data_IF_571540140414
#
_entry.id   IF_571540140414
#
_cell.length_a   1.000
_cell.length_b   1.000
_cell.length_c   1.000
_cell.angle_alpha   90.00
_cell.angle_beta   90.00
_cell.angle_gamma   90.00
#
_symmetry.space_group_name_H-M   'P 1'
#
loop_
_entity.id
_entity.type
_entity.pdbx_description
1 polymer ?
#
# COMPACT_ATOMS: atom_id res chain seq x y z
N UNK A 1 2.29 16.24 -10.35
CA UNK A 1 2.23 14.64 -9.77
C UNK A 1 2.40 14.38 -8.40
N UNK A 2 1.44 14.08 -7.64
CA UNK A 2 1.25 13.94 -6.18
C UNK A 2 2.62 12.80 -6.12
N UNK A 3 3.65 12.93 -4.75
CA UNK A 3 4.34 11.80 -4.41
C UNK A 3 3.64 11.52 -3.35
N UNK A 4 3.80 10.03 -3.44
CA UNK A 4 3.31 9.46 -2.08
C UNK A 4 4.47 8.90 -1.60
N UNK A 5 4.67 9.35 -0.26
CA UNK A 5 5.60 8.74 1.01
C UNK A 5 5.43 7.19 1.80
N UNK A 6 5.75 5.91 0.69
CA UNK A 6 5.34 4.83 1.12
C UNK A 6 6.61 4.13 1.48
N UNK A 7 6.48 3.13 2.66
CA UNK A 7 7.83 2.99 3.03
C UNK A 7 8.67 2.12 2.16
N UNK A 8 10.00 1.75 1.86
CA UNK A 8 10.85 1.27 0.67
C UNK A 8 10.97 0.26 0.47
N UNK A 9 10.14 -0.29 1.02
CA UNK A 9 10.52 -1.92 1.07
C UNK A 9 9.43 -2.60 0.20
N UNK A 10 8.10 -1.44 -0.25
CA UNK A 10 7.20 -1.78 -0.71
C UNK A 10 7.53 -1.30 -2.58
N UNK A 11 8.95 -0.81 -2.63
CA UNK A 11 9.42 -0.53 -3.60
C UNK A 11 10.80 -1.03 -4.42
N UNK A 12 10.40 -2.37 -5.17
CA UNK A 12 11.49 -2.84 -5.29
C UNK A 12 12.48 -2.22 -6.64
N UNK A 13 13.91 -2.27 -6.68
CA UNK A 13 15.00 -0.99 -7.28
C UNK A 13 14.61 -1.76 -8.62
N UNK A 14 14.67 -2.81 -8.78
CA UNK A 14 14.25 -3.52 -10.29
C UNK A 14 12.88 -2.91 -10.95
N UNK A 15 11.78 -2.99 -10.23
CA UNK A 15 10.36 -2.65 -10.76
C UNK A 15 10.51 -0.81 -11.27
N UNK A 16 11.29 -0.20 -9.86
CA UNK A 16 11.62 1.33 -10.19
C UNK A 16 12.39 1.89 -11.53
N UNK A 17 13.20 1.04 -11.59
CA UNK A 17 13.92 1.36 -12.78
C UNK A 17 13.42 1.11 -14.16
N UNK A 18 12.59 0.10 -14.26
CA UNK A 18 11.37 -0.64 -15.30
C UNK A 18 10.95 0.97 -15.45
N UNK A 19 10.29 1.15 -14.29
CA UNK A 19 9.33 2.36 -14.30
C UNK A 19 9.92 3.49 -14.87
N UNK A 20 11.16 3.73 -14.47
CA UNK A 20 11.92 4.96 -15.16
C UNK A 20 12.31 4.80 -16.10
N UNK A 21 12.75 3.81 -16.74
CA UNK A 21 12.74 3.65 -18.29
C UNK A 21 11.92 3.73 -18.96
N UNK A 22 10.67 3.22 -18.74
CA UNK A 22 9.33 3.51 -19.96
C UNK A 22 8.60 5.31 -19.31
N UNK A 23 8.95 5.47 -18.57
CA UNK A 23 8.75 7.24 -18.36
C UNK A 23 9.65 7.72 -19.05
N UNK A 24 10.81 7.38 -19.39
CA UNK A 24 11.56 8.02 -20.24
C UNK A 24 11.30 7.54 -22.15
N UNK A 25 11.30 6.49 -21.94
CA UNK A 25 10.76 5.94 -23.46
C UNK A 25 9.29 6.41 -24.11
N UNK A 26 8.45 6.37 -23.38
CA UNK A 26 7.16 6.35 -23.29
C UNK A 26 6.19 7.48 -22.55
N UNK A 27 6.78 8.86 -22.47
CA UNK A 27 6.08 9.88 -21.13
C UNK A 27 4.91 10.19 -22.03
N UNK A 28 3.49 9.67 -22.88
CA UNK A 28 2.54 9.64 -22.87
C UNK A 28 1.89 8.57 -22.71
N UNK A 29 2.67 7.53 -22.39
CA UNK A 29 1.92 6.08 -21.94
C UNK A 29 1.16 5.08 -23.28
N UNK A 30 1.48 5.43 -24.51
CA UNK A 30 0.92 4.97 -25.48
C UNK A 30 1.48 3.55 -26.08
N UNK A 31 2.46 3.03 -25.80
CA UNK A 31 3.22 1.87 -25.82
C UNK A 31 2.39 0.83 -24.73
N UNK A 32 1.41 -0.14 -25.07
CA UNK A 32 1.17 -0.74 -24.32
C UNK A 32 2.12 -2.13 -23.98
N UNK A 33 2.68 -2.44 -24.98
CA UNK A 33 3.75 -3.75 -24.79
C UNK A 33 4.46 -4.01 -23.56
N UNK A 34 4.28 -5.12 -23.24
CA UNK A 34 4.95 -5.55 -22.02
C UNK A 34 6.62 -4.96 -21.56
N UNK A 35 6.58 -5.26 -20.81
CA UNK A 35 8.74 -4.67 -20.67
C UNK A 35 8.53 -6.03 -20.49
N UNK A 36 10.10 -6.84 -21.33
CA UNK A 36 10.66 -8.00 -20.72
C UNK A 36 11.50 -7.92 -20.30
N UNK A 37 12.11 -8.73 -19.02
CA UNK A 37 13.33 -9.36 -18.13
C UNK A 37 13.99 -10.21 -18.18
N UNK A 38 14.24 -9.95 -19.25
CA UNK A 38 15.44 -11.38 -19.88
C UNK A 38 16.48 -12.09 -18.57
N UNK A 39 16.47 -12.71 -17.86
CA UNK A 39 17.46 -13.28 -17.18
C UNK A 39 18.22 -14.94 -17.40
N UNK A 40 19.37 -15.47 -17.06
CA UNK A 40 19.57 -16.57 -17.54
C UNK A 40 18.91 -17.91 -17.71
N UNK A 41 17.96 -18.27 -16.90
CA UNK A 41 16.83 -18.69 -17.02
C UNK A 41 15.38 -18.62 -17.04
N UNK A 42 15.02 -17.63 -16.92
CA UNK A 42 13.78 -17.24 -17.07
C UNK A 42 13.79 -16.21 -17.36
N UNK A 43 12.38 -15.41 -17.93
CA UNK A 43 11.94 -14.42 -19.00
C UNK A 43 10.27 -14.20 -17.85
N UNK A 44 10.79 -12.48 -17.37
CA UNK A 44 9.58 -11.97 -16.43
C UNK A 44 9.22 -11.03 -17.70
N UNK A 45 7.84 -11.38 -17.90
CA UNK A 45 6.95 -10.62 -18.68
C UNK A 45 6.01 -9.18 -17.66
N UNK A 46 6.66 -8.73 -17.62
CA UNK A 46 5.73 -7.05 -16.87
C UNK A 46 4.76 -6.11 -17.83
N UNK A 47 3.25 -6.34 -16.93
CA UNK A 47 2.55 -5.58 -17.70
C UNK A 47 2.89 -4.37 -17.57
N UNK A 48 2.47 -3.00 -18.74
CA UNK A 48 2.98 -1.61 -18.76
C UNK A 48 2.12 -1.11 -17.50
N UNK A 49 1.08 -1.68 -17.05
CA UNK A 49 0.41 -0.80 -15.57
C UNK A 49 0.10 -1.91 -15.18
N UNK A 50 0.67 -1.93 -13.95
CA UNK A 50 0.84 -2.61 -12.54
C UNK A 50 1.17 -1.57 -11.59
N UNK A 51 0.81 -2.68 -10.33
CA UNK A 51 1.38 -1.96 -9.00
C UNK A 51 -0.43 -1.60 -7.93
N UNK A 52 -0.03 -1.22 -7.20
CA UNK A 52 -1.24 -0.50 -6.49
C UNK A 52 -2.17 0.40 -7.04
N UNK A 53 -3.31 0.34 -7.42
CA UNK A 53 -4.25 2.01 -7.71
C UNK A 53 -3.97 3.07 -6.94
N UNK A 54 -4.14 4.23 -7.09
CA UNK A 54 -4.13 5.66 -6.35
C UNK A 54 -5.02 5.43 -5.16
N UNK A 55 -6.17 4.79 -5.04
CA UNK A 55 -6.65 4.81 -3.59
C UNK A 55 -5.87 4.02 -2.77
N UNK A 56 -5.37 2.97 -3.51
CA UNK A 56 -4.81 2.02 -2.28
C UNK A 56 -3.40 2.98 -1.74
N UNK A 57 -2.16 3.39 -2.36
CA UNK A 57 -1.21 4.00 -2.33
C UNK A 57 -1.72 5.17 -1.28
N UNK A 58 -2.91 5.80 -1.68
CA UNK A 58 -3.14 7.08 -0.56
C UNK A 58 -3.43 6.17 0.98
N UNK A 59 -4.38 4.87 0.70
CA UNK A 59 -4.81 4.90 2.01
C UNK A 59 -3.75 4.20 2.74
N UNK A 60 -2.90 3.68 2.43
CA UNK A 60 -1.64 3.05 2.81
C UNK A 60 -0.62 4.32 3.76
N UNK A 61 -0.19 5.43 2.76
CA UNK A 61 0.13 6.32 2.75
C UNK A 61 -0.34 7.53 4.21
N UNK A 62 -1.76 7.41 4.09
CA UNK A 62 -2.36 8.27 5.50
C UNK A 62 -2.09 7.03 6.54
N UNK A 63 -2.43 5.78 6.44
CA UNK A 63 -2.09 5.15 7.71
C UNK A 63 -0.68 5.41 8.44
N UNK A 64 0.37 5.34 7.37
CA UNK A 64 1.43 5.28 8.15
C UNK A 64 1.59 7.17 8.58
N UNK A 65 1.04 8.23 8.14
CA UNK A 65 0.92 9.22 8.02
C UNK A 65 0.50 9.00 9.61
N UNK A 66 -0.81 8.60 9.77
CA UNK A 66 -1.16 8.52 10.87
C UNK A 66 -0.25 8.11 11.99
N UNK A 67 0.37 6.85 12.09
CA UNK A 67 1.12 6.58 13.10
C UNK A 67 2.69 7.70 13.40
N UNK A 68 3.02 8.05 12.48
CA UNK A 68 4.19 9.17 12.53
C UNK A 68 3.63 10.54 13.45
N UNK A 69 2.77 10.92 13.04
CA UNK A 69 1.93 11.63 13.28
C UNK A 69 1.48 11.54 15.08
N UNK A 70 1.20 10.52 15.51
CA UNK A 70 0.35 10.49 16.07
C UNK A 70 1.08 9.13 17.18
N UNK A 71 2.20 9.26 17.38
CA UNK A 71 2.69 8.14 18.02
C UNK A 71 2.61 7.43 19.68
N UNK A 72 1.33 8.08 19.97
CA UNK A 72 1.20 8.38 21.43
C UNK A 72 -0.12 7.81 21.14
N UNK A 73 -1.47 7.72 20.37
CA UNK A 73 -2.28 7.40 19.75
C UNK A 73 -2.49 5.49 19.43
N UNK A 74 -3.71 5.14 20.15
CA UNK A 74 -4.02 3.89 19.36
C UNK A 74 -5.05 4.40 18.27
N UNK A 75 -4.11 4.03 17.15
CA UNK A 75 -4.16 3.58 15.80
C UNK A 75 -5.57 2.43 15.18
N UNK A 76 -6.48 2.69 14.85
CA UNK A 76 -7.25 1.37 14.45
C UNK A 76 -7.62 1.56 12.83
N UNK A 77 -8.03 0.43 11.84
CA UNK A 77 -7.97 0.46 10.41
C UNK A 77 -9.76 -0.02 10.77
N UNK A 78 -11.03 0.25 10.65
CA UNK A 78 -11.75 -0.33 10.46
C UNK A 78 -12.19 -1.69 10.48
N UNK A 79 -11.13 -1.84 9.15
CA UNK A 79 -11.44 -2.85 8.64
C UNK A 79 -9.96 -3.24 7.26
N UNK A 80 -9.58 -4.28 6.51
CA UNK A 80 -8.33 -4.36 6.20
C UNK A 80 -8.53 -3.53 4.83
N UNK A 81 -7.57 -2.80 4.16
CA UNK A 81 -7.50 -2.05 3.54
C UNK A 81 -7.66 -2.25 2.16
N UNK A 82 -6.88 -3.58 1.81
CA UNK A 82 -6.56 -4.62 0.53
C UNK A 82 -6.57 -6.07 1.19
N UNK A 83 -6.80 -6.99 -0.24
CA UNK A 83 -6.72 -7.85 0.36
C UNK A 83 -5.47 -8.23 0.15
N UNK A 84 -3.90 -8.03 0.89
CA UNK A 84 -2.70 -8.12 1.10
C UNK A 84 -2.43 -8.38 2.22
N UNK A 85 -2.46 -10.03 2.39
CA UNK A 85 -1.71 -10.38 3.63
C UNK A 85 -0.27 -9.84 4.19
N UNK A 86 0.53 -8.91 3.05
CA UNK A 86 1.87 -8.82 3.48
C UNK A 86 1.45 -7.35 3.89
N UNK A 87 1.05 -6.24 3.48
CA UNK A 87 0.40 -5.17 3.98
C UNK A 87 -0.09 -5.37 4.97
N UNK A 88 -1.31 -5.48 5.37
CA UNK A 88 -2.09 -6.14 6.74
C UNK A 88 -0.99 -6.26 7.44
N UNK A 89 -0.09 -7.18 7.68
CA UNK A 89 0.90 -7.88 8.22
C UNK A 89 1.91 -6.48 8.80
N UNK A 90 2.55 -6.09 7.92
CA UNK A 90 3.17 -4.99 7.97
C UNK A 90 2.71 -3.49 8.70
N UNK A 91 1.10 -3.36 8.85
CA UNK A 91 0.75 -2.62 9.03
C UNK A 91 0.23 -2.86 11.02
N UNK A 92 -0.15 -3.89 11.22
CA UNK A 92 -0.50 -4.72 12.35
C UNK A 92 1.18 -4.51 13.09
N UNK A 93 2.60 -4.69 12.58
CA UNK A 93 3.77 -5.01 12.72
C UNK A 93 4.08 -3.22 13.56
N UNK A 94 3.39 -2.39 13.06
CA UNK A 94 3.09 -0.71 13.29
C UNK A 94 3.05 -0.25 14.33
N UNK A 95 1.71 -1.34 14.37
CA UNK A 95 0.91 -1.12 16.18
C UNK A 95 -0.63 -0.65 15.20
N UNK A 96 -0.75 -0.65 13.98
CA UNK A 96 -2.59 -0.41 13.82
C UNK A 96 -2.93 -1.62 14.05
N UNK A 97 -4.46 -1.71 14.69
CA UNK A 97 -5.10 -2.95 14.95
C UNK A 97 -6.38 -2.87 13.95
N UNK A 98 -7.25 -4.12 13.32
CA UNK A 98 -8.44 -4.28 13.13
C UNK A 98 -9.28 -3.69 13.76
N UNK A 99 -10.27 -3.17 13.36
CA UNK A 99 -11.70 -3.05 14.94
C UNK A 99 -12.66 -4.44 14.22
N UNK A 100 -12.59 -5.03 12.56
CA UNK A 100 -13.55 -5.76 12.10
C UNK A 100 -12.30 -6.50 11.05
N UNK A 101 -13.49 -7.65 10.90
CA UNK A 101 -13.30 -9.27 9.11
C UNK A 101 -13.45 -8.04 8.43
N UNK A 102 -12.97 -8.24 7.16
CA UNK A 102 -13.55 -7.68 5.75
C UNK A 102 -14.94 -8.35 5.68
N UNK A 103 -15.82 -9.26 5.98
CA UNK A 103 -16.49 -9.75 6.26
C UNK A 103 -17.76 -8.98 7.59
N UNK A 104 -17.10 -7.80 8.20
CA UNK A 104 -18.39 -7.45 9.03
C UNK A 104 -17.92 -7.81 10.91
N UNK A 105 -17.39 -8.86 10.94
CA UNK A 105 -17.35 -9.76 11.95
C UNK A 105 -16.04 -8.77 13.15
N UNK A 106 -16.97 -8.47 14.21
CA UNK A 106 -16.35 -7.43 15.28
C UNK A 106 -15.18 -8.36 15.88
N UNK A 107 -13.60 -7.87 15.36
CA UNK A 107 -12.74 -8.24 16.09
C UNK A 107 -12.13 -7.17 17.66
N UNK A 108 -12.90 -6.59 17.80
CA UNK A 108 -12.50 -5.20 18.83
C UNK A 108 -14.18 -4.45 18.90
N UNK A 109 -14.64 -4.41 20.33
CA UNK A 109 -15.57 -3.89 20.59
C UNK A 109 -15.52 -2.80 20.51
N UNK A 110 -16.57 -1.81 19.30
CA UNK A 110 -16.31 -0.60 19.21
C UNK A 110 -16.39 0.63 20.78
N UNK A 111 -17.19 -0.29 21.94
CA UNK A 111 -17.16 0.18 23.02
C UNK A 111 -16.21 0.69 23.74
N UNK A 112 -14.98 0.18 23.51
CA UNK A 112 -13.82 0.34 24.03
C UNK A 112 -13.02 1.83 23.32
N UNK A 113 -13.44 1.86 22.35
CA UNK A 113 -12.72 3.03 21.93
C UNK A 113 -12.78 4.67 22.49
N UNK A 114 -12.19 5.24 22.67
CA UNK A 114 -12.29 6.96 22.94
C UNK A 114 -11.79 7.69 22.31
N UNK A 115 -12.47 8.73 22.92
CA UNK A 115 -11.72 10.00 21.93
C UNK A 115 -10.24 10.27 21.58
N UNK A 116 -9.20 9.25 22.12
CA UNK A 116 -7.71 9.86 22.23
C UNK A 116 -7.71 8.88 20.58
N UNK A 117 -8.52 7.74 20.15
CA UNK A 117 -8.27 7.01 19.25
C UNK A 117 -8.24 7.43 18.32
N UNK A 118 -7.73 6.89 17.22
CA UNK A 118 -8.02 7.46 15.60
C UNK A 118 -8.42 6.08 14.94
N UNK A 119 -9.71 6.32 14.40
CA UNK A 119 -10.31 5.46 12.99
C UNK A 119 -9.61 5.66 12.24
N UNK A 120 -9.26 5.08 10.88
CA UNK A 120 -9.25 4.91 9.86
C UNK A 120 -10.53 4.19 8.81
N UNK A 121 -11.04 4.97 7.91
CA UNK A 121 -11.52 4.03 6.87
C UNK A 121 -11.27 4.79 5.96
N UNK A 122 -10.96 3.41 5.54
CA UNK A 122 -10.19 2.93 4.47
C UNK A 122 -11.24 3.47 2.82
#
# INVERSE_FOLDING_TARGET
MKQFEIPEFYRSPIISKVKAKRKLDDPRKQDFSPTRLQFTKVEFIVARHFGFCYGVENAIEKSYKAIQENPEKRIFLLSQMIHNPDVNEDLLAHGIKFLQTPNGEQLIPFSTLDANDIVIIP
#
